data_IF_415496250127
#
_entry.id   IF_415496250127
#
_cell.length_a   1.000
_cell.length_b   1.000
_cell.length_c   1.000
_cell.angle_alpha   90.00
_cell.angle_beta   90.00
_cell.angle_gamma   90.00
#
_symmetry.space_group_name_H-M   'P 1'
#
loop_
_entity.id
_entity.type
_entity.pdbx_description
1 polymer ?
#
# COMPACT_ATOMS: atom_id res chain seq x y z
N UNK A 1 -4.27 4.22 7.84
CA UNK A 1 -5.96 3.53 7.52
C UNK A 1 -6.07 2.27 7.36
N UNK A 2 -6.58 1.74 8.17
CA UNK A 2 -7.27 -0.11 8.05
C UNK A 2 -8.15 -0.06 6.78
N UNK A 3 -7.78 -1.43 6.36
CA UNK A 3 -7.90 -1.78 5.05
C UNK A 3 -9.44 -2.58 5.29
N UNK A 4 -10.28 -3.00 4.40
CA UNK A 4 -11.61 -3.12 5.53
C UNK A 4 -12.10 -4.18 4.21
N UNK A 5 -12.10 -4.31 2.61
CA UNK A 5 -12.51 -4.94 2.05
C UNK A 5 -11.41 -5.56 0.97
N UNK A 6 -9.83 -5.26 1.31
CA UNK A 6 -8.95 -5.87 0.58
C UNK A 6 -8.55 -5.41 -0.68
N UNK A 7 -8.82 -4.24 -0.67
CA UNK A 7 -8.39 -3.59 -1.61
C UNK A 7 -7.07 -2.94 -1.71
N UNK A 8 -6.00 -2.94 -2.42
CA UNK A 8 -5.25 -2.21 -2.15
C UNK A 8 -5.14 -0.59 -2.34
N UNK A 9 -5.00 0.51 -1.70
CA UNK A 9 -4.95 2.20 -1.98
C UNK A 9 -4.51 2.21 -3.56
N UNK A 10 -5.47 3.35 -4.17
CA UNK A 10 -4.74 3.87 -5.42
C UNK A 10 -3.37 4.99 -5.10
N UNK A 11 -2.90 5.37 -6.69
CA UNK A 11 -2.32 6.24 -6.87
C UNK A 11 -3.06 7.78 -5.72
N UNK A 12 -2.36 9.03 -5.09
CA UNK A 12 -2.68 9.64 -5.23
C UNK A 12 -1.99 11.10 -5.99
N UNK A 13 -2.90 11.96 -6.65
CA UNK A 13 -2.52 13.14 -7.34
C UNK A 13 -3.10 14.59 -6.79
N UNK A 14 -1.91 15.54 -7.27
CA UNK A 14 -2.56 16.88 -6.64
C UNK A 14 -2.34 17.53 -7.99
N UNK A 15 -3.29 18.06 -8.22
CA UNK A 15 -3.62 19.52 -9.25
C UNK A 15 -3.39 20.70 -8.67
N UNK A 16 -2.32 21.30 -9.08
CA UNK A 16 -2.13 22.69 -8.86
C UNK A 16 -2.59 23.62 -9.84
N UNK A 17 -2.32 24.77 -8.94
CA UNK A 17 -3.31 25.96 -9.38
C UNK A 17 -2.83 26.43 -11.05
N UNK A 18 -1.98 26.17 -11.27
CA UNK A 18 -1.08 26.41 -12.82
C UNK A 18 -1.33 25.22 -13.48
N UNK A 19 -2.55 24.42 -13.32
CA UNK A 19 -2.78 22.91 -14.18
C UNK A 19 -2.06 21.97 -13.98
N UNK A 20 -0.47 21.71 -13.56
CA UNK A 20 0.35 20.71 -13.01
C UNK A 20 -0.47 19.72 -12.59
N UNK A 21 -0.05 18.56 -12.75
CA UNK A 21 -0.74 17.00 -11.92
C UNK A 21 0.69 16.46 -12.01
N UNK A 22 0.84 16.56 -9.72
CA UNK A 22 1.91 15.67 -9.34
C UNK A 22 1.57 14.88 -8.63
N UNK A 23 2.08 13.44 -9.13
CA UNK A 23 1.78 12.65 -8.13
C UNK A 23 2.85 12.41 -6.90
N UNK A 24 1.78 12.05 -5.35
CA UNK A 24 2.28 12.43 -4.03
C UNK A 24 2.38 11.09 -3.53
N UNK A 25 1.64 10.18 -4.05
CA UNK A 25 1.83 8.88 -3.23
C UNK A 25 1.37 7.64 -4.27
N UNK A 26 2.90 7.31 -4.99
CA UNK A 26 2.21 5.66 -5.76
C UNK A 26 1.16 4.71 -5.50
N UNK A 27 0.40 4.16 -6.04
CA UNK A 27 -0.19 3.06 -6.36
C UNK A 27 0.28 2.01 -5.30
N UNK A 28 -0.07 1.48 -3.82
CA UNK A 28 -0.33 0.70 -3.73
C UNK A 28 -0.01 -1.00 -4.12
N UNK A 29 0.90 -1.89 -3.86
CA UNK A 29 0.97 -3.17 -4.75
C UNK A 29 1.27 -4.02 -3.66
N UNK A 30 0.58 -5.25 -4.34
CA UNK A 30 0.55 -6.76 -2.99
C UNK A 30 1.86 -6.64 -2.30
N UNK A 31 2.87 -6.49 -2.29
CA UNK A 31 4.02 -6.33 -1.88
C UNK A 31 4.17 -5.57 -0.49
N UNK A 32 3.81 -4.22 -0.71
CA UNK A 32 3.56 -3.37 0.30
C UNK A 32 2.44 -3.41 1.29
N UNK A 33 1.43 -4.47 0.91
CA UNK A 33 0.44 -4.37 2.15
C UNK A 33 1.18 -5.75 2.44
N UNK A 34 1.78 -6.33 2.13
CA UNK A 34 2.25 -8.12 3.46
C UNK A 34 3.65 -7.35 3.53
N UNK A 35 4.56 -6.26 3.67
CA UNK A 35 5.55 -6.02 3.67
C UNK A 35 5.91 -6.34 5.24
N UNK A 36 5.03 -6.43 6.29
CA UNK A 36 5.49 -6.22 7.36
C UNK A 36 5.32 -8.36 7.72
N UNK A 37 4.48 -9.11 7.07
CA UNK A 37 4.79 -10.24 7.23
C UNK A 37 6.20 -10.95 7.05
N UNK A 38 6.77 -12.11 7.77
CA UNK A 38 7.65 -12.80 7.65
C UNK A 38 7.00 -13.65 7.49
N UNK A 39 7.05 -14.72 6.45
CA UNK A 39 6.75 -15.79 5.94
C UNK A 39 7.61 -17.08 6.04
N UNK A 40 8.77 -16.80 6.88
CA UNK A 40 9.68 -17.53 6.84
C UNK A 40 9.77 -17.77 7.74
N UNK A 41 9.00 -17.08 9.20
CA UNK A 41 8.94 -17.79 10.51
C UNK A 41 7.88 -18.60 10.32
N UNK A 42 6.53 -18.34 9.58
CA UNK A 42 5.64 -19.81 9.53
C UNK A 42 6.21 -20.58 10.30
N UNK A 43 6.93 -21.41 9.97
CA UNK A 43 7.32 -23.08 9.79
C UNK A 43 8.13 -22.92 11.38
N UNK A 44 8.00 -21.77 12.34
CA UNK A 44 7.95 -22.32 13.72
C UNK A 44 6.89 -21.41 14.11
N UNK A 45 5.94 -21.43 13.90
CA UNK A 45 4.45 -20.84 14.50
C UNK A 45 3.86 -22.05 15.18
N UNK A 46 3.53 -22.63 16.57
CA UNK A 46 2.72 -23.14 17.59
C UNK A 46 1.66 -22.46 18.11
N UNK A 47 0.69 -23.21 18.19
CA UNK A 47 -0.62 -22.90 18.42
C UNK A 47 -0.77 -23.41 20.03
#
# INVERSE_FOLDING_TARGET
GFNYNGKLRSSELLLREDGEVVEIRRAERVEDYFATLDFDQLERFEV
#
